data_IF_246252373976
#
_entry.id   IF_246252373976
#
_cell.length_a   1.000
_cell.length_b   1.000
_cell.length_c   1.000
_cell.angle_alpha   90.00
_cell.angle_beta   90.00
_cell.angle_gamma   90.00
#
_symmetry.space_group_name_H-M   'P 1'
#
loop_
_entity.id
_entity.type
_entity.pdbx_description
1 polymer ?
#
# COMPACT_ATOMS: atom_id res chain seq x y z
N UNK A 1 -2.97 20.17 -49.50
CA UNK A 1 -0.80 19.16 -50.01
C UNK A 1 -0.84 17.99 -49.15
N UNK A 2 -0.97 16.82 -49.99
CA UNK A 2 -1.40 15.89 -50.23
C UNK A 2 0.25 15.03 -49.85
N UNK A 3 0.66 14.07 -48.72
CA UNK A 3 1.31 13.45 -49.01
C UNK A 3 1.11 12.15 -48.49
N UNK A 4 1.62 11.43 -49.62
CA UNK A 4 1.57 9.98 -50.06
C UNK A 4 2.41 9.23 -48.78
N UNK A 5 1.43 8.06 -48.66
CA UNK A 5 2.32 7.04 -47.91
C UNK A 5 3.26 5.96 -48.97
N UNK A 6 4.55 5.87 -48.64
CA UNK A 6 5.10 4.55 -49.36
C UNK A 6 5.42 3.37 -48.65
N UNK A 7 4.57 2.48 -49.53
CA UNK A 7 4.69 1.18 -48.92
C UNK A 7 6.39 0.65 -49.29
N UNK A 8 6.72 -0.22 -48.35
CA UNK A 8 8.00 -1.21 -48.37
C UNK A 8 7.30 -2.57 -48.31
N UNK A 9 7.82 -3.19 -49.15
CA UNK A 9 7.88 -4.60 -49.14
C UNK A 9 8.73 -5.52 -48.54
N UNK A 10 8.81 -6.68 -47.78
CA UNK A 10 9.49 -7.99 -47.10
C UNK A 10 9.72 -8.61 -48.37
N UNK A 11 10.91 -8.90 -48.69
CA UNK A 11 11.54 -10.34 -48.89
C UNK A 11 12.89 -10.55 -48.93
N UNK A 12 12.80 -11.85 -48.48
CA UNK A 12 13.86 -12.80 -48.43
C UNK A 12 15.52 -12.84 -47.85
N UNK A 13 15.62 -13.09 -46.83
CA UNK A 13 17.14 -13.64 -47.06
C UNK A 13 17.52 -15.40 -45.84
N UNK A 14 16.93 -16.33 -46.72
CA UNK A 14 17.36 -17.85 -46.26
C UNK A 14 18.97 -17.93 -47.11
N UNK A 15 19.66 -17.95 -45.66
CA UNK A 15 20.93 -18.57 -45.70
C UNK A 15 21.23 -19.74 -44.67
N UNK A 16 21.66 -21.54 -45.48
CA UNK A 16 22.05 -22.52 -45.04
C UNK A 16 23.38 -22.13 -44.58
N UNK A 17 23.86 -22.92 -43.31
CA UNK A 17 25.09 -22.86 -42.60
C UNK A 17 25.11 -24.36 -42.18
N UNK A 18 25.78 -25.48 -42.58
CA UNK A 18 26.08 -26.78 -42.33
C UNK A 18 26.87 -27.03 -40.92
N UNK A 19 26.45 -27.80 -40.18
CA UNK A 19 27.65 -28.48 -39.14
C UNK A 19 28.06 -29.53 -39.68
N UNK A 20 29.45 -29.34 -39.11
CA UNK A 20 29.99 -30.33 -39.24
C UNK A 20 30.51 -31.22 -37.89
N UNK A 21 30.04 -32.63 -37.63
CA UNK A 21 30.21 -33.61 -36.90
C UNK A 21 31.56 -33.77 -36.56
N UNK A 22 31.69 -33.33 -35.01
CA UNK A 22 33.31 -34.63 -34.67
C UNK A 22 32.82 -35.05 -33.40
N UNK A 23 33.09 -36.62 -33.69
CA UNK A 23 33.07 -37.31 -32.74
C UNK A 23 34.53 -37.76 -31.69
N UNK A 24 34.41 -37.36 -30.27
CA UNK A 24 35.19 -37.76 -29.44
C UNK A 24 34.69 -39.00 -28.35
N UNK A 25 35.89 -39.40 -28.39
CA UNK A 25 35.82 -40.96 -27.49
C UNK A 25 34.97 -40.75 -25.98
N UNK A 26 35.08 -41.21 -25.13
CA UNK A 26 34.98 -41.67 -23.67
C UNK A 26 35.94 -41.91 -22.78
N UNK A 27 36.25 -40.92 -21.96
CA UNK A 27 37.16 -41.27 -21.06
C UNK A 27 36.49 -41.42 -19.76
N UNK A 28 36.27 -42.24 -19.21
CA UNK A 28 35.89 -42.76 -17.35
C UNK A 28 36.46 -41.59 -16.73
N UNK A 29 35.26 -41.01 -15.74
CA UNK A 29 35.25 -40.13 -14.71
C UNK A 29 35.51 -40.71 -13.37
N UNK A 30 36.81 -40.01 -12.80
CA UNK A 30 36.76 -40.70 -11.65
C UNK A 30 36.04 -40.49 -10.26
N UNK A 31 35.08 -41.63 -9.59
CA UNK A 31 35.04 -41.53 -8.43
C UNK A 31 35.40 -40.71 -7.21
N UNK A 32 34.94 -40.06 -6.55
CA UNK A 32 35.54 -39.45 -5.01
C UNK A 32 34.01 -38.77 -4.84
N UNK A 33 33.86 -39.69 -4.11
CA UNK A 33 32.20 -38.58 -2.95
C UNK A 33 33.59 -37.83 -2.32
N UNK A 34 32.52 -36.87 -1.79
CA UNK A 34 32.71 -35.82 -0.59
C UNK A 34 31.09 -34.79 -1.21
N UNK A 35 29.69 -35.29 0.28
CA UNK A 35 29.03 -34.86 -0.11
C UNK A 35 29.10 -33.92 0.95
N UNK A 36 29.50 -32.65 0.87
CA UNK A 36 29.10 -31.81 1.67
C UNK A 36 28.06 -31.17 1.49
N UNK A 37 27.07 -31.31 2.21
CA UNK A 37 26.37 -30.96 2.63
C UNK A 37 26.17 -29.15 2.32
N UNK A 38 26.04 -28.66 1.08
CA UNK A 38 25.41 -27.25 1.04
C UNK A 38 24.67 -26.72 2.17
N UNK A 39 24.76 -26.23 2.70
CA UNK A 39 23.97 -25.20 3.99
C UNK A 39 23.25 -24.66 2.68
N UNK A 40 21.99 -24.18 3.04
CA UNK A 40 20.81 -23.42 2.70
C UNK A 40 21.98 -22.05 2.57
N UNK A 41 22.00 -21.60 1.71
CA UNK A 41 22.47 -19.63 1.83
C UNK A 41 21.36 -19.11 2.35
N UNK A 42 21.43 -18.62 2.77
CA UNK A 42 20.41 -17.61 3.24
C UNK A 42 20.22 -16.43 2.17
N UNK A 43 19.26 -16.71 1.68
CA UNK A 43 19.53 -15.34 0.54
C UNK A 43 19.27 -13.93 1.60
N UNK A 44 20.06 -13.33 1.42
CA UNK A 44 19.45 -11.67 1.71
C UNK A 44 18.31 -11.27 1.65
N UNK A 45 17.10 -10.80 1.98
CA UNK A 45 16.34 -10.19 1.13
C UNK A 45 16.74 -8.63 0.77
N UNK A 46 15.71 -8.71 -0.28
CA UNK A 46 15.99 -7.78 -0.98
C UNK A 46 15.45 -6.36 -0.83
N UNK A 47 16.11 -5.27 -0.97
CA UNK A 47 15.50 -4.05 -0.42
C UNK A 47 13.94 -3.58 -0.52
N UNK A 48 13.07 -3.39 0.55
CA UNK A 48 11.85 -3.07 0.69
C UNK A 48 11.31 -4.76 0.91
N UNK A 49 11.62 -5.89 0.79
CA UNK A 49 11.48 -6.81 0.88
C UNK A 49 10.71 -7.26 2.03
N UNK A 50 9.45 -7.35 2.23
CA UNK A 50 8.60 -8.21 3.72
C UNK A 50 9.54 -9.19 3.97
N UNK A 51 9.53 -9.78 5.14
CA UNK A 51 10.32 -10.35 6.37
C UNK A 51 9.95 -12.03 5.86
N UNK A 52 10.38 -13.07 5.48
CA UNK A 52 9.98 -14.21 5.11
C UNK A 52 9.24 -14.50 6.59
N UNK A 53 8.37 -15.29 6.80
CA UNK A 53 7.82 -15.83 8.05
C UNK A 53 7.24 -15.08 9.07
N UNK A 54 5.79 -14.39 8.47
CA UNK A 54 4.40 -13.81 9.06
C UNK A 54 4.64 -14.61 10.85
N UNK A 55 4.49 -13.83 11.39
CA UNK A 55 4.34 -14.39 12.89
C UNK A 55 2.55 -15.26 12.45
N UNK A 56 2.21 -16.23 13.18
CA UNK A 56 0.97 -16.85 13.36
C UNK A 56 0.29 -15.72 13.94
N UNK A 57 0.46 -15.59 14.95
CA UNK A 57 -0.97 -14.34 15.22
C UNK A 57 -0.20 -13.11 16.00
N UNK A 58 -0.21 -11.86 15.33
CA UNK A 58 0.09 -10.82 16.27
C UNK A 58 -1.36 -10.65 17.15
N UNK A 59 -1.38 -11.58 18.03
CA UNK A 59 -2.51 -11.25 19.29
C UNK A 59 -2.29 -10.04 20.11
N UNK A 60 -3.14 -8.95 19.41
CA UNK A 60 -2.76 -7.92 20.72
C UNK A 60 -3.56 -8.39 22.26
N UNK A 61 -2.92 -8.44 23.02
CA UNK A 61 -3.75 -8.55 24.50
C UNK A 61 -4.98 -7.79 24.72
N UNK A 62 -5.35 -7.07 23.70
CA UNK A 62 -6.88 -6.49 23.89
C UNK A 62 -8.07 -7.46 23.56
N UNK A 63 -7.69 -8.68 23.11
CA UNK A 63 -8.63 -9.84 23.13
C UNK A 63 -9.37 -9.75 21.41
N UNK A 64 -9.00 -8.56 20.98
CA UNK A 64 -10.06 -8.44 20.00
C UNK A 64 -9.05 -9.35 18.37
N UNK A 65 -10.43 -9.87 17.54
CA UNK A 65 -10.33 -10.53 16.15
C UNK A 65 -9.72 -9.08 15.41
N UNK A 66 -8.64 -8.77 14.75
CA UNK A 66 -8.62 -8.04 13.82
C UNK A 66 -8.48 -8.95 12.04
N UNK A 67 -9.26 -8.31 11.14
CA UNK A 67 -9.07 -8.47 9.90
C UNK A 67 -7.76 -8.52 9.49
N UNK A 68 -7.35 -9.60 8.49
CA UNK A 68 -6.35 -9.84 7.70
C UNK A 68 -6.47 -9.80 6.76
N UNK A 69 -5.67 -9.36 6.03
CA UNK A 69 -5.60 -9.28 4.49
C UNK A 69 -5.13 -10.60 4.50
N UNK A 70 -5.62 -12.09 4.66
CA UNK A 70 -4.98 -12.74 4.60
C UNK A 70 -4.79 -13.11 3.14
N UNK A 71 -3.39 -13.70 3.06
CA UNK A 71 -3.17 -14.47 1.27
C UNK A 71 -3.12 -13.41 0.71
N UNK A 72 -2.80 -12.56 0.69
CA UNK A 72 -2.52 -11.31 -0.54
C UNK A 72 -1.42 -12.37 -0.88
N UNK A 73 -1.90 -13.40 -2.01
CA UNK A 73 -1.33 -14.07 -3.31
C UNK A 73 -0.45 -12.75 -3.70
N UNK A 74 0.38 -12.42 -3.03
CA UNK A 74 1.44 -11.17 -3.88
C UNK A 74 1.14 -11.34 -5.04
N UNK A 75 0.48 -10.40 -5.85
CA UNK A 75 0.55 -10.31 -7.45
C UNK A 75 1.89 -9.56 -7.41
N UNK A 76 2.79 -11.04 -7.99
CA UNK A 76 3.69 -10.34 -8.16
C UNK A 76 3.77 -9.44 -9.62
N UNK A 77 3.64 -8.55 -9.00
CA UNK A 77 4.53 -7.32 -10.06
C UNK A 77 5.52 -7.28 -10.51
N UNK A 78 6.04 -7.19 -11.37
CA UNK A 78 7.25 -6.63 -11.75
C UNK A 78 7.09 -4.81 -11.72
N UNK A 79 8.35 -4.81 -11.29
CA UNK A 79 8.78 -2.95 -11.63
C UNK A 79 9.28 -2.91 -13.35
N UNK A 80 8.93 -2.08 -13.81
CA UNK A 80 9.99 -1.77 -14.36
C UNK A 80 11.12 -1.14 -14.68
N UNK A 81 11.76 -1.54 -15.44
CA UNK A 81 13.50 -1.21 -15.13
C UNK A 81 13.88 0.54 -14.31
N UNK A 82 12.80 1.24 -14.80
CA UNK A 82 13.17 2.35 -14.50
C UNK A 82 12.29 2.87 -12.99
N UNK A 83 11.07 2.23 -12.82
CA UNK A 83 10.74 2.18 -11.52
C UNK A 83 11.74 1.32 -10.55
N UNK A 84 12.50 0.07 -11.01
CA UNK A 84 13.24 -0.42 -10.03
C UNK A 84 14.64 0.17 -9.58
N UNK A 85 15.17 0.99 -10.55
CA UNK A 85 16.47 2.13 -10.46
C UNK A 85 16.06 3.31 -9.50
N UNK A 86 14.48 3.92 -9.29
CA UNK A 86 14.12 4.89 -8.36
C UNK A 86 13.66 4.28 -7.22
N UNK A 87 13.16 3.02 -7.12
CA UNK A 87 13.28 2.08 -5.93
C UNK A 87 14.86 1.82 -5.26
N UNK A 88 15.60 1.61 -5.92
CA UNK A 88 16.98 1.53 -5.39
C UNK A 88 17.48 2.30 -4.73
N UNK A 89 17.35 3.39 -5.72
CA UNK A 89 17.55 4.95 -5.15
C UNK A 89 17.03 5.82 -4.15
N UNK A 90 15.77 5.45 -3.67
CA UNK A 90 15.18 6.40 -2.65
C UNK A 90 14.34 5.82 -1.76
N UNK A 91 14.21 4.36 -1.96
CA UNK A 91 13.46 3.64 -0.77
C UNK A 91 14.49 3.95 0.72
N UNK A 92 15.39 3.89 0.48
CA UNK A 92 15.66 4.06 2.08
C UNK A 92 15.15 5.18 2.90
N UNK A 93 15.06 6.17 1.49
CA UNK A 93 14.98 7.91 2.40
C UNK A 93 13.42 8.05 2.53
N UNK A 94 12.33 6.98 1.47
CA UNK A 94 11.07 7.32 1.57
C UNK A 94 10.11 5.97 2.52
N UNK A 95 11.08 5.13 2.46
CA UNK A 95 10.19 3.82 2.27
C UNK A 95 10.77 3.08 3.62
N UNK A 96 9.76 2.01 4.50
CA UNK A 96 9.93 1.48 5.65
C UNK A 96 9.53 0.23 5.17
N UNK A 97 9.85 -0.98 5.75
CA UNK A 97 8.48 -2.46 5.40
C UNK A 97 8.13 -2.44 6.99
N UNK A 98 7.06 -3.08 7.32
CA UNK A 98 6.70 -3.27 8.47
C UNK A 98 7.38 -3.91 9.63
N UNK A 99 7.92 -3.68 10.68
CA UNK A 99 8.52 -4.23 12.07
C UNK A 99 7.94 -4.04 12.61
N UNK A 100 8.43 -4.38 13.93
CA UNK A 100 8.43 -4.29 15.07
C UNK A 100 8.79 -3.26 16.31
N UNK A 101 9.50 -2.29 15.22
CA UNK A 101 9.65 -0.67 15.51
C UNK A 101 8.73 0.33 15.78
N UNK A 102 8.44 1.05 16.01
CA UNK A 102 7.40 2.42 16.63
C UNK A 102 8.66 2.93 15.82
N UNK A 103 7.69 4.19 14.50
CA UNK A 103 8.44 5.02 13.87
C UNK A 103 8.66 6.51 14.59
N UNK A 104 9.47 6.54 14.76
CA UNK A 104 10.10 8.46 14.73
C UNK A 104 9.93 8.84 13.59
N UNK A 105 8.76 9.51 13.57
CA UNK A 105 8.36 10.36 13.10
C UNK A 105 8.51 11.66 12.59
N UNK A 106 9.38 12.48 13.92
CA UNK A 106 9.98 13.26 13.69
C UNK A 106 10.95 13.03 12.70
N UNK A 107 12.36 12.64 13.52
CA UNK A 107 13.11 12.05 12.66
C UNK A 107 13.35 11.60 11.41
N UNK A 108 12.42 10.75 11.23
CA UNK A 108 11.73 9.99 10.22
C UNK A 108 12.02 11.27 8.75
N UNK A 109 10.91 12.33 9.07
CA UNK A 109 10.50 13.44 8.15
C UNK A 109 11.55 14.46 8.50
N UNK A 110 12.10 14.43 9.41
CA UNK A 110 13.23 15.86 9.36
C UNK A 110 12.66 17.02 10.21
N UNK A 111 11.29 16.70 10.63
CA UNK A 111 10.41 17.89 10.96
C UNK A 111 9.37 17.71 12.19
N UNK A 112 9.12 18.75 12.88
CA UNK A 112 7.43 18.42 13.36
C UNK A 112 6.29 18.20 13.17
N UNK A 113 5.26 17.93 12.42
CA UNK A 113 3.95 18.15 12.18
C UNK A 113 2.60 17.08 12.16
N UNK A 114 1.53 17.62 12.65
CA UNK A 114 0.37 16.27 12.58
C UNK A 114 1.03 15.50 11.45
N UNK A 115 0.39 13.70 11.70
CA UNK A 115 0.71 13.26 11.18
C UNK A 115 -0.64 12.47 10.57
N UNK A 116 -0.76 12.12 9.06
CA UNK A 116 -1.80 11.66 9.00
C UNK A 116 -1.04 9.68 8.28
N UNK A 117 -1.87 8.96 8.53
CA UNK A 117 -1.42 7.53 7.49
C UNK A 117 -2.81 6.98 6.81
N UNK A 118 -2.30 6.78 5.89
CA UNK A 118 -3.43 6.48 4.43
C UNK A 118 -2.86 5.12 4.61
N UNK A 119 -3.89 4.17 4.46
CA UNK A 119 -4.16 3.10 4.48
C UNK A 119 -4.37 2.30 3.31
N UNK A 120 -3.75 1.24 2.69
CA UNK A 120 -3.85 1.04 1.24
C UNK A 120 -3.77 1.92 0.06
N UNK A 121 -2.75 2.81 0.15
CA UNK A 121 -2.75 4.28 -0.67
C UNK A 121 -2.60 3.64 -2.35
N UNK A 122 -2.33 2.38 -2.79
CA UNK A 122 -2.43 1.76 -4.02
C UNK A 122 -1.45 2.30 -4.50
N UNK A 123 -1.44 2.88 -5.92
CA UNK A 123 -0.81 3.60 -6.52
C UNK A 123 -0.46 5.08 -5.70
N UNK A 124 -1.18 5.47 -4.89
CA UNK A 124 -0.89 6.78 -4.15
C UNK A 124 -1.00 7.88 -5.23
N UNK A 125 -2.50 8.01 -5.97
CA UNK A 125 -3.09 8.68 -6.98
C UNK A 125 -3.71 10.55 -5.90
N UNK A 126 -4.46 9.47 -5.10
CA UNK A 126 -4.92 10.49 -3.94
C UNK A 126 -3.57 11.25 -3.15
N UNK A 127 -2.94 10.13 -2.36
CA UNK A 127 -1.87 10.61 -1.51
C UNK A 127 -1.27 11.68 -2.63
N UNK A 128 -0.09 11.85 -3.33
CA UNK A 128 0.22 12.87 -4.14
C UNK A 128 -0.37 13.78 -4.52
N UNK A 129 -1.49 13.76 -4.53
CA UNK A 129 -2.63 14.91 -5.35
C UNK A 129 -2.84 16.03 -3.70
N UNK A 130 -2.94 15.49 -2.33
CA UNK A 130 -3.07 15.55 -1.26
C UNK A 130 -2.24 16.30 -0.74
N UNK A 131 -1.38 15.80 -0.47
CA UNK A 131 0.30 15.96 -0.02
C UNK A 131 0.32 17.07 -0.27
N UNK A 132 0.55 17.93 -1.25
CA UNK A 132 1.32 19.28 -1.68
C UNK A 132 -0.06 20.63 -0.78
N UNK A 133 -1.75 19.87 -0.68
CA UNK A 133 -2.56 20.82 -0.24
C UNK A 133 -2.24 21.18 1.27
N UNK A 134 -1.73 20.11 1.81
CA UNK A 134 -1.38 19.56 3.32
C UNK A 134 0.05 19.80 3.98
N UNK A 135 0.95 21.41 3.50
CA UNK A 135 2.26 20.86 3.34
C UNK A 135 2.96 21.14 4.80
N UNK A 136 2.08 21.24 6.03
CA UNK A 136 2.23 20.67 7.50
C UNK A 136 2.23 19.89 7.72
N UNK A 137 1.23 19.02 7.23
CA UNK A 137 1.33 17.54 7.20
C UNK A 137 2.44 16.42 7.09
N UNK A 138 2.48 15.62 8.02
CA UNK A 138 3.39 14.16 7.44
C UNK A 138 2.46 13.03 7.17
N UNK A 139 2.98 12.70 6.19
CA UNK A 139 1.74 11.85 5.54
C UNK A 139 2.63 10.19 5.39
N UNK A 140 2.27 8.95 5.67
CA UNK A 140 2.65 8.09 5.92
C UNK A 140 1.65 7.08 5.04
N UNK A 141 2.15 6.96 3.72
CA UNK A 141 1.28 6.00 2.64
C UNK A 141 1.54 4.52 3.30
N UNK A 142 0.24 3.57 3.64
CA UNK A 142 0.83 2.12 3.71
C UNK A 142 -0.05 1.57 2.59
N UNK A 143 0.80 0.21 1.94
CA UNK A 143 0.36 -0.51 0.75
C UNK A 143 1.51 -1.32 1.21
N UNK A 144 0.41 -2.87 0.56
CA UNK A 144 1.13 -3.88 0.53
C UNK A 144 1.75 -4.59 -1.12
N UNK A 145 1.21 -3.92 -1.81
CA UNK A 145 1.56 -3.94 -3.21
C UNK A 145 2.05 -3.18 -3.94
N UNK A 146 4.30 -3.54 -3.61
CA UNK A 146 5.27 -3.05 -4.35
C UNK A 146 5.35 -2.49 -5.44
N UNK A 147 4.58 -2.77 -6.51
CA UNK A 147 3.86 -1.70 -7.30
C UNK A 147 3.09 -0.93 -7.89
N UNK A 148 2.93 -0.37 -6.65
CA UNK A 148 1.95 0.49 -6.16
C UNK A 148 3.03 1.19 -5.55
N UNK A 149 3.91 1.30 -3.91
CA UNK A 149 4.37 1.79 -3.61
C UNK A 149 5.76 2.02 -5.05
N UNK A 150 5.99 1.68 -5.73
CA UNK A 150 7.21 2.00 -6.99
C UNK A 150 6.19 3.33 -7.62
N UNK A 151 5.44 2.99 -7.88
CA UNK A 151 4.41 4.40 -8.40
C UNK A 151 4.24 5.26 -7.69
N UNK A 152 3.84 5.08 -6.64
CA UNK A 152 4.10 6.43 -5.24
C UNK A 152 5.22 7.36 -5.09
N UNK A 153 6.42 6.20 -5.07
CA UNK A 153 7.30 6.91 -4.71
C UNK A 153 8.16 7.74 -5.71
N UNK A 154 7.85 7.18 -7.60
CA UNK A 154 8.32 7.79 -8.67
C UNK A 154 8.01 8.90 -8.72
N UNK A 155 6.26 9.38 -8.58
CA UNK A 155 5.75 10.19 -8.24
C UNK A 155 6.50 11.35 -7.57
N UNK A 156 6.39 10.85 -6.08
CA UNK A 156 6.63 11.39 -5.32
C UNK A 156 7.93 12.25 -5.63
N UNK A 157 8.91 11.54 -5.86
CA UNK A 157 10.27 12.08 -6.61
C UNK A 157 10.40 12.51 -7.25
N UNK A 158 9.59 12.73 -8.52
CA UNK A 158 9.61 13.45 -9.70
C UNK A 158 8.96 14.91 -9.52
N UNK A 159 7.62 15.05 -8.47
CA UNK A 159 7.41 16.23 -8.02
C UNK A 159 7.58 16.81 -7.39
N UNK A 160 8.38 16.30 -5.93
CA UNK A 160 9.44 16.98 -5.00
C UNK A 160 9.01 17.16 -4.01
N UNK A 161 7.65 16.13 -4.11
CA UNK A 161 6.65 15.84 -2.99
C UNK A 161 7.25 15.60 -1.21
N UNK A 162 7.88 16.53 -0.26
CA UNK A 162 8.77 16.45 0.64
C UNK A 162 8.15 15.56 1.95
N UNK A 163 6.60 15.74 1.90
CA UNK A 163 5.98 15.45 3.13
C UNK A 163 5.16 14.40 2.83
N UNK A 164 5.55 13.13 2.32
CA UNK A 164 5.28 11.70 1.66
C UNK A 164 6.22 10.56 2.39
N UNK A 165 5.95 9.62 3.05
CA UNK A 165 6.61 8.62 3.65
C UNK A 165 5.65 7.38 3.02
N UNK A 166 6.27 5.98 3.19
CA UNK A 166 5.64 4.82 2.75
C UNK A 166 6.16 3.67 3.75
N UNK A 167 4.81 2.77 4.10
CA UNK A 167 5.33 2.01 4.59
C UNK A 167 4.80 0.33 3.45
N UNK A 168 5.75 -0.21 3.59
CA UNK A 168 5.32 -1.64 2.81
C UNK A 168 4.50 -2.54 3.84
N UNK A 169 3.94 -2.38 3.99
CA UNK A 169 2.74 -3.37 4.69
C UNK A 169 1.61 -3.76 5.04
N UNK A 170 0.95 -4.52 6.04
CA UNK A 170 -0.38 -4.29 6.43
C UNK A 170 -1.39 -3.35 6.76
N UNK A 171 -1.98 -2.64 6.20
CA UNK A 171 -2.05 -1.49 7.37
C UNK A 171 -2.90 -1.05 9.08
N UNK A 172 -3.26 -2.53 9.01
CA UNK A 172 -3.29 -2.83 10.39
C UNK A 172 -2.57 -3.27 11.01
N UNK A 173 -1.80 -4.00 10.64
CA UNK A 173 -0.24 -4.34 11.29
C UNK A 173 0.93 -3.34 11.23
N UNK A 174 0.31 -2.09 10.47
CA UNK A 174 1.49 -0.98 10.65
C UNK A 174 1.01 -0.17 12.06
N UNK A 175 -0.42 0.55 11.87
CA UNK A 175 -1.02 0.91 13.52
C UNK A 175 -0.74 -0.02 14.75
N UNK A 176 -1.05 -1.26 14.44
CA UNK A 176 -0.70 -1.80 15.43
C UNK A 176 0.37 -1.88 16.12
N UNK A 177 2.04 -1.93 15.15
CA UNK A 177 3.01 -2.39 15.72
C UNK A 177 4.16 -0.86 15.23
N UNK A 178 3.81 -0.22 14.61
CA UNK A 178 4.94 0.95 13.76
C UNK A 178 4.35 1.95 14.24
N UNK A 179 2.56 2.73 14.88
CA UNK A 179 2.34 3.73 15.41
C UNK A 179 2.47 4.02 16.63
N UNK A 180 2.59 4.82 17.43
CA UNK A 180 2.07 5.15 19.03
C UNK A 180 0.98 5.41 18.86
N UNK A 181 0.30 5.25 20.43
CA UNK A 181 -0.97 5.22 20.53
C UNK A 181 -1.35 7.01 20.65
N UNK A 182 -2.40 7.41 20.25
CA UNK A 182 -2.23 8.86 20.06
C UNK A 182 -1.72 9.83 19.62
N UNK A 183 -1.33 9.45 18.24
CA UNK A 183 0.04 10.38 18.10
C UNK A 183 -0.72 10.63 16.61
N UNK A 184 -1.66 9.81 16.03
CA UNK A 184 -1.98 10.76 15.03
C UNK A 184 -3.10 11.87 14.74
N UNK A 185 -2.59 12.55 13.67
CA UNK A 185 -3.71 13.61 13.43
C UNK A 185 -5.17 13.12 12.87
N UNK A 186 -4.57 11.98 11.79
CA UNK A 186 -5.68 11.67 10.90
C UNK A 186 -5.41 9.76 10.45
N UNK A 187 -6.92 9.61 9.96
CA UNK A 187 -6.36 8.02 9.24
C UNK A 187 -7.17 8.40 7.91
N UNK A 188 -6.80 7.62 7.05
CA UNK A 188 -7.06 7.48 5.76
C UNK A 188 -7.31 6.55 5.24
N UNK A 189 -8.95 5.94 4.28
CA UNK A 189 -8.67 4.27 3.41
C UNK A 189 -9.96 4.84 2.68
N UNK A 190 -9.40 5.03 1.64
CA UNK A 190 -10.23 5.05 0.25
C UNK A 190 -10.31 3.90 -0.20
N UNK A 191 -11.89 3.73 -0.92
CA UNK A 191 -12.38 2.22 -1.71
C UNK A 191 -11.51 1.15 -0.75
N UNK A 192 -11.19 0.61 -0.09
CA UNK A 192 -10.97 -0.08 0.38
C UNK A 192 -12.15 -2.11 0.22
N UNK A 193 -11.10 -3.01 -0.01
CA UNK A 193 -12.00 -4.11 -0.83
C UNK A 193 -13.02 -4.37 -0.05
N UNK A 194 -14.18 -4.13 -1.00
CA UNK A 194 -15.72 -4.28 -0.24
C UNK A 194 -15.92 -6.14 -0.19
N UNK A 195 -15.52 -7.02 -0.69
CA UNK A 195 -15.88 -8.77 0.18
C UNK A 195 -17.33 -8.73 -0.29
N UNK A 196 -18.12 -8.52 -1.21
CA UNK A 196 -19.46 -9.05 -1.72
C UNK A 196 -19.94 -10.00 -1.09
N UNK A 197 -18.88 -11.15 -1.29
CA UNK A 197 -19.88 -12.22 -0.93
C UNK A 197 -19.96 -12.61 1.27
N UNK A 198 -20.51 -12.72 1.64
CA UNK A 198 -21.29 -12.58 3.30
C UNK A 198 -20.15 -13.39 3.66
N UNK A 199 -19.10 -14.90 3.85
CA UNK A 199 -18.81 -15.73 3.74
C UNK A 199 -17.20 -14.74 3.64
N UNK A 200 -17.07 -14.06 3.15
CA UNK A 200 -15.94 -12.80 3.30
C UNK A 200 -16.19 -11.28 4.30
N UNK A 201 -17.36 -11.18 4.20
CA UNK A 201 -16.72 -10.01 5.16
C UNK A 201 -16.47 -9.92 6.57
N UNK A 202 -16.09 -10.79 7.07
CA UNK A 202 -14.75 -11.34 7.97
C UNK A 202 -13.35 -10.54 7.48
N UNK A 203 -13.51 -10.11 6.20
CA UNK A 203 -12.24 -9.74 5.32
C UNK A 203 -12.23 -8.24 5.86
N UNK A 204 -13.20 -7.30 5.57
CA UNK A 204 -13.60 -6.07 5.47
C UNK A 204 -12.48 -5.75 6.26
N UNK A 205 -11.74 -4.37 6.52
CA UNK A 205 -11.08 -3.34 6.63
C UNK A 205 -12.04 -2.70 8.45
N UNK A 206 -12.77 -2.19 8.19
CA UNK A 206 -14.01 -1.60 8.79
C UNK A 206 -14.97 -2.43 9.43
N UNK A 207 -14.04 -2.93 11.09
CA UNK A 207 -14.88 -3.55 11.95
C UNK A 207 -14.79 -3.07 12.82
N UNK A 208 -15.51 -3.29 13.88
CA UNK A 208 -15.40 -2.69 15.76
C UNK A 208 -14.09 -2.41 15.93
N UNK A 209 -13.33 -3.93 16.07
CA UNK A 209 -12.05 -3.58 16.49
C UNK A 209 -11.03 -3.11 15.63
N UNK A 210 -11.06 -2.60 14.66
CA UNK A 210 -10.01 -1.88 13.58
C UNK A 210 -10.63 -0.45 13.73
N UNK A 211 -11.76 -0.32 14.05
CA UNK A 211 -12.33 0.77 14.35
C UNK A 211 -12.06 1.85 15.95
N UNK A 212 -11.84 0.54 16.91
CA UNK A 212 -11.54 0.81 18.03
C UNK A 212 -9.54 1.12 17.98
N UNK A 213 -8.86 0.20 17.18
CA UNK A 213 -7.52 0.58 16.77
C UNK A 213 -7.57 1.82 16.40
N UNK A 214 -7.69 1.99 15.26
CA UNK A 214 -8.06 3.75 14.85
C UNK A 214 -8.12 4.52 15.89
N UNK A 215 -9.10 4.81 16.69
CA UNK A 215 -9.55 5.49 17.79
C UNK A 215 -8.01 5.32 18.18
N UNK A 216 -7.56 4.28 18.74
CA UNK A 216 -6.26 4.50 19.81
C UNK A 216 -5.23 5.09 19.47
N UNK A 217 -4.84 5.19 18.21
CA UNK A 217 -3.69 5.38 17.26
C UNK A 217 -4.68 7.33 17.18
N UNK A 218 -5.23 7.73 17.31
CA UNK A 218 -5.44 8.79 17.08
C UNK A 218 -5.79 9.67 18.22
N UNK A 219 -4.77 11.24 18.17
CA UNK A 219 -5.05 11.73 19.22
C UNK A 219 -6.78 12.51 19.62
N UNK A 220 -7.20 13.34 20.53
CA UNK A 220 -7.92 13.44 20.80
C UNK A 220 -8.28 15.13 19.74
N UNK A 221 -9.44 14.61 19.29
CA UNK A 221 -9.72 15.65 17.52
C UNK A 221 -9.42 15.48 15.95
N UNK A 222 -8.45 14.19 16.41
CA UNK A 222 -8.03 13.06 15.48
C UNK A 222 -9.08 12.65 14.23
N UNK A 223 -8.73 12.70 13.06
CA UNK A 223 -9.68 12.58 12.48
C UNK A 223 -9.95 11.26 11.77
N UNK A 224 -10.74 10.01 11.41
CA UNK A 224 -10.86 8.81 10.64
C UNK A 224 -11.84 9.22 9.23
N UNK A 225 -11.03 9.13 7.91
CA UNK A 225 -11.82 9.44 7.46
C UNK A 225 -11.89 8.18 5.93
N UNK A 226 -12.72 7.57 5.78
CA UNK A 226 -13.04 6.28 5.20
C UNK A 226 -14.12 6.97 3.57
N UNK A 227 -13.89 6.60 2.46
CA UNK A 227 -15.01 6.55 1.29
C UNK A 227 -14.60 4.76 0.63
N UNK A 228 -16.05 5.05 0.02
CA UNK A 228 -16.23 3.50 -0.65
C UNK A 228 -17.29 3.89 -1.74
N UNK A 229 -17.42 3.13 -2.59
CA UNK A 229 -18.45 3.08 -3.70
C UNK A 229 -19.63 1.89 -4.20
N UNK A 230 -19.21 0.78 -2.66
CA UNK A 230 -19.58 -0.24 -2.71
C UNK A 230 -20.77 -0.19 -1.79
N UNK A 231 -22.36 -0.29 -2.20
CA UNK A 231 -23.72 0.00 -1.68
C UNK A 231 -23.63 -1.13 -0.50
N UNK A 232 -23.22 -2.01 -0.49
CA UNK A 232 -23.08 -3.47 0.47
C UNK A 232 -21.79 -3.03 1.38
N UNK A 233 -21.13 -2.34 1.26
CA UNK A 233 -20.06 -1.93 2.06
C UNK A 233 -20.37 -0.55 2.47
N UNK A 234 -21.45 -0.05 2.37
CA UNK A 234 -21.94 1.32 2.54
C UNK A 234 -22.75 1.36 3.89
N UNK A 235 -23.99 -0.28 3.52
CA UNK A 235 -24.93 -0.29 4.21
C UNK A 235 -23.79 -1.02 5.68
N UNK A 236 -23.00 -1.89 5.45
CA UNK A 236 -22.22 -2.25 6.58
C UNK A 236 -21.44 -1.52 7.43
N UNK A 237 -20.52 -0.22 6.67
CA UNK A 237 -19.78 0.93 7.53
C UNK A 237 -21.03 1.82 8.23
N UNK A 238 -22.37 2.32 7.86
CA UNK A 238 -23.28 2.34 8.41
C UNK A 238 -24.01 1.82 9.66
N UNK A 239 -23.85 0.45 9.44
CA UNK A 239 -24.16 -0.83 10.94
C UNK A 239 -23.11 0.03 12.24
N UNK A 240 -21.97 -0.06 11.56
CA UNK A 240 -20.88 0.01 12.45
C UNK A 240 -20.67 1.75 12.86
N UNK A 241 -21.53 2.53 12.33
CA UNK A 241 -21.05 4.22 12.38
C UNK A 241 -20.80 4.26 14.31
N UNK A 242 -21.61 3.73 15.03
CA UNK A 242 -21.46 4.74 16.61
C UNK A 242 -21.15 2.78 17.54
N UNK A 243 -20.51 2.06 16.97
CA UNK A 243 -20.02 0.85 17.74
C UNK A 243 -18.59 1.19 18.49
N UNK A 244 -18.02 2.37 17.80
CA UNK A 244 -16.32 2.17 18.86
C UNK A 244 -17.17 4.16 19.70
N UNK A 245 -17.31 4.35 20.88
CA UNK A 245 -17.79 5.33 21.58
C UNK A 245 -17.30 6.60 21.53
N UNK A 246 -16.02 5.99 21.45
CA UNK A 246 -14.54 7.45 21.74
C UNK A 246 -14.58 7.72 20.13
N UNK A 247 -15.32 7.85 19.24
CA UNK A 247 -15.28 8.09 17.68
C UNK A 247 -16.92 8.70 18.02
N UNK A 248 -16.57 10.05 16.83
CA UNK A 248 -17.91 9.99 17.03
C UNK A 248 -17.97 10.80 15.30
N UNK A 249 -19.21 10.04 14.37
CA UNK A 249 -19.95 10.57 13.58
C UNK A 249 -19.56 12.02 13.10
N UNK A 250 -19.43 12.57 11.92
CA UNK A 250 -19.09 13.87 11.53
C UNK A 250 -19.73 14.15 10.33
N UNK A 251 -20.92 15.12 10.26
CA UNK A 251 -21.92 14.97 8.72
C UNK A 251 -20.77 15.60 7.55
N UNK A 252 -21.04 15.28 6.46
CA UNK A 252 -20.50 15.75 5.44
C UNK A 252 -21.12 16.79 4.64
N UNK A 253 -20.50 18.27 4.09
CA UNK A 253 -19.56 18.25 4.36
C UNK A 253 -19.10 19.17 5.85
N UNK A 254 -17.46 19.18 5.84
CA UNK A 254 -16.79 19.50 7.59
C UNK A 254 -15.48 20.62 7.02
N UNK A 255 -16.33 21.77 6.94
CA UNK A 255 -15.11 23.05 6.75
C UNK A 255 -14.23 23.03 7.60
N UNK A 256 -14.57 22.79 8.83
CA UNK A 256 -13.48 22.90 10.10
C UNK A 256 -12.74 22.31 10.24
N UNK A 257 -12.57 21.22 9.41
CA UNK A 257 -12.09 20.08 9.35
C UNK A 257 -10.34 20.12 9.87
N UNK A 258 -9.61 19.58 11.15
CA UNK A 258 -8.15 19.55 10.47
C UNK A 258 -7.62 19.47 9.39
N UNK A 259 -7.55 18.50 8.97
CA UNK A 259 -6.56 17.70 7.90
C UNK A 259 -7.85 18.07 6.42
N UNK A 260 -6.97 17.81 5.09
CA UNK A 260 -7.94 18.28 3.62
C UNK A 260 -8.80 16.87 3.98
N UNK A 261 -10.20 17.28 3.70
CA UNK A 261 -11.01 16.44 3.62
C UNK A 261 -11.94 15.83 2.00
N UNK A 262 -11.48 16.94 1.07
CA UNK A 262 -11.36 16.94 -0.13
C UNK A 262 -10.52 16.57 -1.17
N UNK A 263 -10.69 15.12 -1.28
CA UNK A 263 -9.98 14.24 -1.96
C UNK A 263 -10.41 14.06 -3.51
N UNK A 264 -8.98 14.22 -4.49
CA UNK A 264 -9.75 14.50 -5.79
C UNK A 264 -10.16 13.00 -6.46
N UNK A 265 -10.74 13.31 -7.36
CA UNK A 265 -11.61 12.43 -8.05
C UNK A 265 -10.38 11.21 -8.78
N UNK A 266 -10.44 9.85 -8.29
CA UNK A 266 -9.11 9.00 -9.08
C UNK A 266 -9.67 8.14 -10.25
N UNK A 267 -8.73 7.71 -10.79
CA UNK A 267 -9.15 6.88 -12.20
C UNK A 267 -10.61 6.05 -11.98
N UNK A 268 -10.20 5.61 -10.73
CA UNK A 268 -11.30 4.20 -10.20
C UNK A 268 -12.56 4.94 -10.35
N UNK A 269 -12.77 6.03 -9.75
CA UNK A 269 -13.63 6.73 -9.04
C UNK A 269 -14.55 7.53 -10.72
N UNK A 270 -13.73 7.94 -11.25
CA UNK A 270 -14.47 8.71 -13.08
C UNK A 270 -14.96 7.15 -13.41
N UNK A 271 -14.25 6.06 -13.61
CA UNK A 271 -14.87 4.89 -13.77
C UNK A 271 -16.26 4.11 -13.23
N UNK A 272 -16.16 4.43 -12.09
CA UNK A 272 -17.61 4.11 -11.20
C UNK A 272 -18.67 5.44 -11.60
N UNK A 273 -18.56 6.30 -11.61
CA UNK A 273 -19.21 7.27 -11.55
C UNK A 273 -19.64 7.12 -13.31
N UNK A 274 -18.77 7.04 -14.15
CA UNK A 274 -19.48 6.25 -15.84
C UNK A 274 -20.61 5.40 -15.34
N UNK A 275 -20.79 4.35 -14.83
CA UNK A 275 -21.53 3.46 -13.84
C UNK A 275 -22.37 3.67 -13.15
N UNK A 276 -23.10 5.11 -12.71
CA UNK A 276 -23.73 5.73 -11.52
C UNK A 276 -24.00 5.08 -10.50
N UNK A 277 -22.57 4.87 -9.89
CA UNK A 277 -22.49 4.72 -8.63
C UNK A 277 -21.57 5.66 -7.52
N UNK A 278 -22.54 6.02 -6.33
CA UNK A 278 -22.33 7.16 -5.81
C UNK A 278 -21.73 6.59 -4.51
N UNK A 279 -20.70 7.98 -4.37
CA UNK A 279 -19.63 7.84 -3.66
C UNK A 279 -19.97 7.97 -1.94
N UNK A 280 -19.82 7.22 -1.36
CA UNK A 280 -20.23 7.74 0.16
C UNK A 280 -18.55 8.16 0.95
N UNK A 281 -18.77 9.33 1.63
CA UNK A 281 -17.85 9.21 2.73
C UNK A 281 -18.25 9.22 4.22
N UNK A 282 -17.79 8.53 5.19
CA UNK A 282 -17.51 8.56 6.49
C UNK A 282 -16.41 9.29 7.26
N UNK A 283 -16.96 10.10 7.99
CA UNK A 283 -16.10 11.10 8.60
C UNK A 283 -16.35 10.88 10.20
N UNK A 284 -15.20 10.33 11.02
CA UNK A 284 -15.34 10.52 12.59
C UNK A 284 -14.14 10.95 13.56
N UNK A 285 -14.69 11.88 14.04
CA UNK A 285 -13.38 12.81 15.21
C UNK A 285 -13.55 11.29 15.99
N UNK A 286 -12.38 11.93 16.99
CA UNK A 286 -12.56 10.85 18.25
C UNK A 286 -12.61 12.15 18.84
N UNK A 287 -13.02 11.76 19.91
CA UNK A 287 -14.04 12.74 20.98
C UNK A 287 -12.59 13.29 21.75
N UNK A 288 -12.54 14.44 22.61
CA UNK A 288 -11.91 14.90 23.46
C UNK A 288 -11.81 14.56 24.70
N UNK A 289 -11.06 14.09 25.28
CA UNK A 289 -11.04 13.74 26.57
C UNK A 289 -11.53 14.36 28.07
#
# INVERSE_FOLDING_TARGET
MSWTIGNVTTSDFSENIEQPAVSQESEPLPTHGDEQAEQPHERQPKKGELPAGRPEKTQFDDGLDYPRIGNLSFRRGTLTPNQERIWEDNWDTYGKVLSDEVIDVEEWFGRKGPTIVEIGCGTGTSTVAMAPQEPDHNIIAVELYRPGLAKLLSATVRNEVSNIRMVRGDGVEVLQRMIEPESLAGVRLFFPDPWPKARHHKRRIVQSGTLRLISSRLKPGGIFHAATDHADYVEWIEELRDVEPTLEPIAWPWPESPMLLDRPTTKFEARGLDLDHDIHEFIWRKKEA
#
